data_IF_594017159229
#
_entry.id   IF_594017159229
#
_cell.length_a   1.000
_cell.length_b   1.000
_cell.length_c   1.000
_cell.angle_alpha   90.00
_cell.angle_beta   90.00
_cell.angle_gamma   90.00
#
_symmetry.space_group_name_H-M   'P 1'
#
loop_
_entity.id
_entity.type
_entity.pdbx_description
1 polymer ?
#
# COMPACT_ATOMS: atom_id res chain seq x y z
N UNK A 1 -14.63 -5.05 -3.53
CA UNK A 1 -13.74 -4.79 -2.38
C UNK A 1 -12.53 -3.87 -2.68
N UNK A 2 -11.81 -4.24 -3.74
CA UNK A 2 -10.61 -3.58 -4.30
C UNK A 2 -9.74 -4.53 -5.20
N UNK A 3 -8.81 -4.09 -6.07
CA UNK A 3 -8.06 -5.04 -6.94
C UNK A 3 -7.32 -6.22 -6.33
N UNK A 4 -6.87 -6.08 -5.08
CA UNK A 4 -6.11 -7.14 -4.37
C UNK A 4 -6.20 -6.76 -2.86
N UNK A 5 -6.37 -7.77 -1.97
CA UNK A 5 -6.36 -7.66 -0.48
C UNK A 5 -4.98 -7.10 -0.06
N UNK A 6 -4.91 -5.77 0.16
CA UNK A 6 -3.67 -4.99 0.54
C UNK A 6 -2.67 -5.61 1.53
N UNK A 7 -3.11 -6.59 2.32
CA UNK A 7 -2.20 -7.47 3.10
C UNK A 7 -1.15 -8.14 2.20
N UNK A 8 -1.57 -8.48 0.97
CA UNK A 8 -0.67 -9.00 -0.07
C UNK A 8 0.48 -8.03 -0.38
N UNK A 9 0.17 -6.75 -0.61
CA UNK A 9 1.17 -5.69 -0.77
C UNK A 9 2.12 -5.54 0.44
N UNK A 10 1.47 -5.54 1.59
CA UNK A 10 2.07 -5.41 2.93
C UNK A 10 3.14 -6.48 3.19
N UNK A 11 2.76 -7.73 2.93
CA UNK A 11 3.53 -8.96 3.09
C UNK A 11 4.70 -9.09 2.11
N UNK A 12 4.46 -8.76 0.83
CA UNK A 12 5.49 -8.77 -0.23
C UNK A 12 6.55 -7.67 0.03
N UNK A 13 6.06 -6.57 0.61
CA UNK A 13 6.89 -5.41 1.00
C UNK A 13 7.49 -5.63 2.41
N UNK A 14 7.00 -6.68 3.06
CA UNK A 14 7.51 -7.26 4.34
C UNK A 14 7.19 -6.37 5.56
N UNK A 15 6.15 -5.55 5.43
CA UNK A 15 5.80 -4.49 6.41
C UNK A 15 4.36 -4.69 6.94
N UNK A 16 4.26 -4.56 8.27
CA UNK A 16 3.01 -4.60 9.11
C UNK A 16 1.90 -3.80 8.35
N UNK A 17 0.70 -4.36 8.14
CA UNK A 17 -0.47 -3.67 7.45
C UNK A 17 -0.72 -2.21 7.83
N UNK A 18 -0.42 -1.85 9.07
CA UNK A 18 -0.57 -0.44 9.54
C UNK A 18 0.05 0.56 8.57
N UNK A 19 1.27 0.28 8.08
CA UNK A 19 1.93 1.17 7.10
C UNK A 19 1.13 1.34 5.79
N UNK A 20 0.78 0.22 5.16
CA UNK A 20 0.32 0.17 3.77
C UNK A 20 -0.95 1.03 3.56
N UNK A 21 -1.97 0.82 4.39
CA UNK A 21 -3.18 1.65 4.26
C UNK A 21 -3.11 3.14 4.55
N UNK A 22 -2.19 3.44 5.45
CA UNK A 22 -1.69 4.79 5.68
C UNK A 22 -0.95 5.44 4.51
N UNK A 23 -0.08 4.64 3.89
CA UNK A 23 0.77 5.02 2.74
C UNK A 23 -0.16 5.41 1.56
N UNK A 24 -1.16 4.57 1.40
CA UNK A 24 -2.11 4.60 0.29
C UNK A 24 -2.77 5.99 0.11
N UNK A 25 -3.26 6.50 1.24
CA UNK A 25 -3.77 7.90 1.35
C UNK A 25 -2.73 8.96 1.78
N UNK A 26 -1.46 8.57 1.69
CA UNK A 26 -0.26 9.35 1.95
C UNK A 26 -0.04 9.88 3.38
N UNK A 27 -0.85 9.26 4.23
CA UNK A 27 -1.07 9.57 5.65
C UNK A 27 -0.88 11.05 6.06
N UNK A 28 -1.38 11.92 5.17
CA UNK A 28 -1.11 13.37 5.11
C UNK A 28 0.37 13.77 4.98
N UNK A 29 1.19 13.25 5.89
CA UNK A 29 2.67 13.35 5.82
C UNK A 29 3.24 11.95 6.21
N UNK A 30 3.95 11.24 5.31
CA UNK A 30 4.70 10.02 5.71
C UNK A 30 6.13 9.97 5.15
N UNK A 31 7.02 9.24 5.84
CA UNK A 31 8.44 9.06 5.45
C UNK A 31 8.60 8.40 4.05
N UNK A 32 9.40 9.06 3.20
CA UNK A 32 9.61 8.68 1.79
C UNK A 32 9.99 7.20 1.56
N UNK A 33 11.05 6.77 2.26
CA UNK A 33 11.57 5.40 2.20
C UNK A 33 10.54 4.25 2.31
N UNK A 34 9.54 4.49 3.15
CA UNK A 34 8.37 3.61 3.38
C UNK A 34 7.61 3.45 2.04
N UNK A 35 7.36 4.61 1.43
CA UNK A 35 6.67 4.79 0.15
C UNK A 35 7.37 4.09 -1.01
N UNK A 36 8.70 4.23 -1.05
CA UNK A 36 9.55 3.64 -2.09
C UNK A 36 9.47 2.12 -2.25
N UNK A 37 9.30 1.51 -1.09
CA UNK A 37 9.20 0.04 -0.90
C UNK A 37 7.80 -0.49 -1.29
N UNK A 38 6.78 0.22 -0.82
CA UNK A 38 5.36 -0.03 -1.08
C UNK A 38 5.12 0.14 -2.61
N UNK A 39 5.65 1.23 -3.15
CA UNK A 39 5.56 1.72 -4.54
C UNK A 39 6.07 0.66 -5.54
N UNK A 40 7.20 0.08 -5.13
CA UNK A 40 7.85 -1.01 -5.86
C UNK A 40 6.94 -2.27 -5.90
N UNK A 41 6.53 -2.64 -4.69
CA UNK A 41 5.60 -3.77 -4.43
C UNK A 41 4.27 -3.66 -5.22
N UNK A 42 3.78 -2.43 -5.29
CA UNK A 42 2.48 -2.09 -5.86
C UNK A 42 2.23 -2.45 -7.32
N UNK A 43 3.18 -1.99 -8.12
CA UNK A 43 3.18 -2.24 -9.55
C UNK A 43 3.31 -3.74 -9.90
N UNK A 44 4.18 -4.36 -9.10
CA UNK A 44 4.58 -5.78 -9.19
C UNK A 44 3.43 -6.77 -8.88
N UNK A 45 2.55 -6.35 -7.98
CA UNK A 45 1.39 -7.13 -7.46
C UNK A 45 0.05 -6.76 -8.13
N UNK A 46 0.18 -6.17 -9.33
CA UNK A 46 -0.91 -5.71 -10.18
C UNK A 46 -1.90 -4.70 -9.52
N UNK A 47 -1.39 -4.00 -8.51
CA UNK A 47 -2.19 -3.11 -7.65
C UNK A 47 -1.98 -1.67 -8.14
N UNK A 48 -2.97 -0.85 -7.80
CA UNK A 48 -3.02 0.55 -8.21
C UNK A 48 -3.22 1.62 -7.14
N UNK A 49 -2.23 2.52 -7.03
CA UNK A 49 -1.97 3.42 -5.88
C UNK A 49 -3.01 3.68 -4.77
N UNK A 50 -4.15 4.25 -5.12
CA UNK A 50 -5.10 4.68 -4.08
C UNK A 50 -6.46 3.93 -3.99
N UNK A 51 -6.36 2.60 -4.07
CA UNK A 51 -7.59 1.76 -4.16
C UNK A 51 -8.11 1.38 -2.75
N UNK A 52 -8.79 2.35 -2.14
CA UNK A 52 -9.62 2.17 -0.93
C UNK A 52 -10.95 1.44 -1.24
N UNK A 53 -11.66 0.98 -0.22
CA UNK A 53 -12.97 0.27 -0.41
C UNK A 53 -14.11 1.22 -0.77
N UNK A 54 -14.03 1.67 -2.02
CA UNK A 54 -14.99 2.57 -2.69
C UNK A 54 -15.14 2.22 -4.18
N UNK A 55 -16.15 1.38 -4.34
CA UNK A 55 -16.70 0.88 -5.61
C UNK A 55 -18.01 0.13 -5.36
N UNK A 56 -17.94 -0.80 -4.40
CA UNK A 56 -19.13 -1.56 -3.95
C UNK A 56 -19.73 -1.06 -2.63
#
# INVERSE_FOLDING_TARGET
MKPVTLYDVAEYAGVSYQTVSRVVNQASHVSAKTREKVEAAMAELNYIPNRVAQQL
#
